data_IF_291643754610
#
_entry.id   IF_291643754610
#
_cell.length_a   1.000
_cell.length_b   1.000
_cell.length_c   1.000
_cell.angle_alpha   90.00
_cell.angle_beta   90.00
_cell.angle_gamma   90.00
#
_symmetry.space_group_name_H-M   'P 1'
#
loop_
_entity.id
_entity.type
_entity.pdbx_description
1 polymer ?
#
# COMPACT_ATOMS: atom_id res chain seq x y z
N UNK A 1 5.04 5.49 -17.91
CA UNK A 1 6.06 6.68 -18.43
C UNK A 1 6.62 7.26 -17.44
N UNK A 2 7.90 7.57 -17.22
CA UNK A 2 8.29 8.88 -15.93
C UNK A 2 8.88 10.02 -16.73
N UNK A 3 8.56 10.22 -18.30
CA UNK A 3 8.54 11.46 -18.84
C UNK A 3 7.52 12.22 -19.09
N UNK A 4 6.33 11.32 -18.81
CA UNK A 4 4.73 12.28 -18.96
C UNK A 4 4.44 12.56 -17.74
N UNK A 5 3.52 13.96 -17.93
CA UNK A 5 2.94 14.02 -17.08
C UNK A 5 1.39 13.54 -16.90
N UNK A 6 0.72 13.56 -15.45
CA UNK A 6 -0.39 12.66 -15.74
C UNK A 6 -1.59 14.15 -16.04
N UNK A 7 -2.35 12.99 -17.00
CA UNK A 7 -3.24 13.67 -18.29
C UNK A 7 -4.00 14.43 -17.35
N UNK A 8 -4.74 14.62 -16.13
CA UNK A 8 -5.22 14.96 -15.38
C UNK A 8 -4.90 16.39 -14.63
N UNK A 9 -3.60 16.53 -14.56
CA UNK A 9 -2.63 17.91 -13.93
C UNK A 9 -2.33 17.52 -12.47
N UNK A 10 -1.80 17.76 -11.83
CA UNK A 10 -1.55 17.67 -10.75
C UNK A 10 -2.68 17.31 -9.72
N UNK A 11 -2.22 15.97 -9.08
CA UNK A 11 -3.38 15.53 -8.24
C UNK A 11 -3.29 16.55 -7.08
N UNK A 12 -4.50 16.47 -6.41
CA UNK A 12 -4.99 17.22 -5.10
C UNK A 12 -4.35 16.39 -4.02
N UNK A 13 -3.51 17.20 -3.35
CA UNK A 13 -2.98 16.73 -2.04
C UNK A 13 -4.12 16.76 -0.52
N UNK A 14 -4.58 15.60 -0.11
CA UNK A 14 -5.85 15.19 0.61
C UNK A 14 -5.25 16.66 1.98
N UNK A 15 -6.04 17.10 1.84
CA UNK A 15 -6.33 18.45 3.05
C UNK A 15 -6.18 17.86 4.34
N UNK A 16 -5.26 18.35 4.97
CA UNK A 16 -4.34 17.97 6.69
C UNK A 16 -3.36 16.96 6.73
N UNK A 17 -2.88 16.51 5.57
CA UNK A 17 -1.91 15.35 5.59
C UNK A 17 -0.78 16.77 5.84
N UNK A 18 -0.25 15.95 7.03
CA UNK A 18 0.91 16.78 7.44
C UNK A 18 2.19 16.83 6.24
N UNK A 19 3.22 18.48 6.46
CA UNK A 19 4.27 18.29 5.62
C UNK A 19 5.53 17.37 6.14
N UNK A 20 6.18 17.11 5.11
CA UNK A 20 7.48 15.94 5.29
C UNK A 20 8.24 17.13 6.06
N UNK A 21 9.39 16.28 6.75
CA UNK A 21 10.35 16.89 7.06
C UNK A 21 11.02 16.42 8.47
N UNK A 22 10.43 15.70 9.29
CA UNK A 22 10.68 14.62 10.10
C UNK A 22 11.44 13.38 9.83
N UNK A 23 12.62 13.09 10.65
CA UNK A 23 13.08 12.29 10.16
C UNK A 23 13.40 10.87 11.31
N UNK A 24 12.53 10.08 11.30
CA UNK A 24 13.13 8.79 12.13
C UNK A 24 14.43 8.49 12.76
N UNK A 25 14.63 8.39 14.06
CA UNK A 25 15.81 8.01 14.98
C UNK A 25 16.15 6.83 15.00
N UNK A 26 14.82 6.16 15.09
CA UNK A 26 15.75 4.82 15.70
C UNK A 26 15.41 3.53 14.53
N UNK A 27 14.60 4.11 12.95
CA UNK A 27 14.18 3.36 12.17
C UNK A 27 13.14 2.32 12.60
N UNK A 28 11.76 2.25 13.74
CA UNK A 28 11.50 1.09 14.08
C UNK A 28 10.28 0.43 13.34
N UNK A 29 10.57 1.09 12.12
CA UNK A 29 9.48 0.28 10.98
C UNK A 29 10.24 -1.03 10.48
N UNK A 30 11.64 -0.83 10.71
CA UNK A 30 13.03 -1.91 10.02
C UNK A 30 12.14 -3.32 11.06
N UNK A 31 12.07 -4.26 9.87
CA UNK A 31 12.01 -5.39 10.62
C UNK A 31 11.19 -5.71 9.35
N UNK A 32 10.37 -7.83 9.94
CA UNK A 32 9.29 -8.45 9.45
C UNK A 32 8.29 -8.59 10.19
N UNK A 33 7.27 -7.98 9.66
CA UNK A 33 5.89 -8.02 10.18
C UNK A 33 5.10 -9.01 9.22
N UNK A 34 4.45 -9.80 10.48
CA UNK A 34 3.32 -10.98 10.37
C UNK A 34 1.68 -9.93 10.26
N UNK A 35 1.20 -10.60 9.55
CA UNK A 35 -0.14 -10.51 9.46
C UNK A 35 -1.02 -11.02 10.31
N UNK A 36 -1.81 -10.75 11.49
CA UNK A 36 -2.02 -11.21 12.71
C UNK A 36 -3.92 -10.94 12.54
N UNK A 37 -4.12 -10.14 11.52
CA UNK A 37 -5.76 -9.86 11.74
C UNK A 37 -5.99 -9.34 10.20
N UNK A 38 -7.08 -9.22 9.67
CA UNK A 38 -7.33 -8.01 8.22
C UNK A 38 -6.42 -8.70 7.29
N UNK A 39 -5.94 -9.98 7.10
CA UNK A 39 -5.44 -10.58 5.94
C UNK A 39 -6.49 -10.95 5.07
N UNK A 40 -6.16 -10.28 3.59
CA UNK A 40 -6.93 -10.80 2.32
C UNK A 40 -7.14 -12.69 1.95
N UNK A 41 -6.60 -13.18 2.68
CA UNK A 41 -6.11 -15.06 2.49
C UNK A 41 -7.71 -15.10 3.30
N UNK A 42 -7.93 -14.60 4.10
CA UNK A 42 -9.34 -14.83 5.01
C UNK A 42 -10.28 -14.33 4.33
N UNK A 43 -10.86 -13.26 3.69
CA UNK A 43 -11.86 -13.22 2.83
C UNK A 43 -11.91 -13.87 1.61
N UNK A 44 -10.32 -14.38 1.03
CA UNK A 44 -11.03 -15.00 -0.18
C UNK A 44 -11.65 -16.53 0.26
N UNK A 45 -10.88 -16.84 1.67
CA UNK A 45 -11.75 -18.17 2.25
C UNK A 45 -12.73 -17.92 2.35
N UNK A 46 -13.41 -17.19 2.36
CA UNK A 46 -14.86 -16.82 3.07
C UNK A 46 -15.37 -16.38 1.48
N UNK A 47 -15.20 -16.04 0.55
CA UNK A 47 -15.43 -16.49 -0.65
C UNK A 47 -15.88 -17.63 -1.41
N UNK A 48 -14.83 -18.07 -1.23
CA UNK A 48 -14.95 -19.78 -2.02
C UNK A 48 -15.63 -20.14 -1.20
N UNK A 49 -15.69 -20.29 0.19
CA UNK A 49 -17.15 -21.21 0.82
C UNK A 49 -18.51 -21.35 0.16
N UNK A 50 -18.57 -19.72 -0.20
CA UNK A 50 -20.10 -19.40 -0.85
C UNK A 50 -20.08 -19.96 -2.23
N UNK A 51 -18.99 -20.47 -2.30
CA UNK A 51 -19.41 -22.17 -3.42
C UNK A 51 -19.18 -21.09 -5.04
N UNK A 52 -20.46 -21.27 -5.72
CA UNK A 52 -20.25 -20.54 -6.90
C UNK A 52 -20.63 -19.11 -6.96
N UNK A 53 -19.55 -18.41 -7.20
CA UNK A 53 -19.55 -16.97 -7.38
C UNK A 53 -19.99 -16.64 -8.56
N UNK A 54 -21.26 -15.42 -8.76
CA UNK A 54 -20.96 -14.88 -10.18
C UNK A 54 -20.35 -13.75 -10.60
N UNK A 55 -20.53 -12.71 -11.77
CA UNK A 55 -19.12 -12.34 -12.03
C UNK A 55 -19.06 -10.86 -10.95
N UNK A 56 -20.66 -10.27 -10.83
CA UNK A 56 -20.78 -8.86 -10.48
C UNK A 56 -19.95 -9.16 -8.62
N UNK A 57 -20.17 -10.35 -8.01
CA UNK A 57 -20.12 -10.39 -6.81
C UNK A 57 -18.52 -11.08 -6.18
N UNK A 58 -17.82 -11.31 -7.53
CA UNK A 58 -16.55 -11.57 -7.58
C UNK A 58 -15.85 -10.33 -7.70
N UNK A 59 -15.99 -9.55 -8.87
CA UNK A 59 -15.85 -8.18 -9.03
C UNK A 59 -15.63 -7.64 -7.48
N UNK A 60 -16.67 -7.17 -6.50
CA UNK A 60 -16.94 -6.46 -5.44
C UNK A 60 -16.20 -7.09 -4.55
N UNK A 61 -15.80 -8.42 -4.65
CA UNK A 61 -14.92 -9.08 -3.36
C UNK A 61 -13.39 -8.17 -4.00
N UNK A 62 -13.28 -8.75 -5.09
CA UNK A 62 -11.86 -7.89 -5.80
C UNK A 62 -11.61 -6.12 -5.30
N UNK A 63 -12.32 -5.10 -5.87
CA UNK A 63 -12.91 -4.39 -5.22
C UNK A 63 -12.59 -3.87 -3.67
N UNK A 64 -13.25 -4.87 -3.05
CA UNK A 64 -13.31 -4.65 -1.86
C UNK A 64 -11.88 -4.67 -0.72
N UNK A 65 -11.78 -5.79 -0.90
CA UNK A 65 -10.19 -6.38 -0.94
C UNK A 65 -8.66 -6.01 -1.25
N UNK A 66 -9.07 -4.95 -2.06
CA UNK A 66 -7.37 -4.66 -3.06
C UNK A 66 -6.94 -3.70 -2.09
N UNK A 67 -5.29 -3.49 -3.09
CA UNK A 67 -4.64 -2.63 -1.88
C UNK A 67 -4.75 -2.87 -0.59
N UNK A 68 -4.89 -1.62 0.26
CA UNK A 68 -4.64 -1.38 1.64
C UNK A 68 -6.14 -1.58 2.21
N UNK A 69 -6.70 -2.01 1.41
CA UNK A 69 -7.90 -2.12 2.13
C UNK A 69 -8.08 -3.42 3.22
N UNK A 70 -7.20 -4.29 2.63
CA UNK A 70 -6.61 -5.70 3.23
C UNK A 70 -5.66 -6.05 3.63
N UNK A 71 -5.06 -6.44 4.47
CA UNK A 71 -3.32 -6.69 4.36
C UNK A 71 -2.85 -8.20 3.98
N UNK A 72 -1.56 -7.85 3.07
CA UNK A 72 -0.96 -9.15 2.47
C UNK A 72 -0.72 -10.50 3.72
N UNK A 73 0.09 -11.40 3.86
CA UNK A 73 0.57 -12.49 5.01
C UNK A 73 1.47 -11.63 5.74
N UNK A 74 2.84 -10.50 5.08
CA UNK A 74 3.82 -9.91 5.65
C UNK A 74 4.09 -8.51 5.05
N UNK A 75 5.19 -7.98 5.66
CA UNK A 75 5.41 -6.78 5.31
C UNK A 75 6.78 -7.31 5.61
N UNK A 76 8.23 -6.46 4.78
CA UNK A 76 9.18 -6.63 5.08
C UNK A 76 9.71 -4.98 4.92
N UNK A 77 10.37 -4.28 5.77
CA UNK A 77 10.60 -2.88 5.66
C UNK A 77 12.07 -2.81 5.95
N UNK A 78 13.09 -2.16 5.44
CA UNK A 78 14.19 -1.74 5.39
C UNK A 78 13.62 -0.11 5.77
N UNK A 79 13.94 0.53 6.21
CA UNK A 79 13.84 1.81 7.14
C UNK A 79 15.27 2.77 7.31
N UNK A 80 15.63 4.10 6.47
CA UNK A 80 16.70 4.36 7.07
C UNK A 80 16.24 6.24 7.03
N UNK A 81 15.87 6.12 8.27
CA UNK A 81 15.66 7.79 8.59
C UNK A 81 13.97 7.89 7.97
N UNK A 82 13.88 8.46 6.93
CA UNK A 82 12.84 9.02 6.24
C UNK A 82 12.21 8.39 4.79
N UNK A 83 13.53 7.10 4.71
CA UNK A 83 13.39 6.58 3.45
C UNK A 83 13.02 5.21 3.28
N UNK A 84 12.43 4.67 2.64
CA UNK A 84 11.89 2.96 3.08
C UNK A 84 11.67 1.96 2.07
N UNK A 85 12.22 0.98 2.14
CA UNK A 85 11.84 -0.42 1.19
C UNK A 85 11.01 -1.19 1.57
N UNK A 86 10.34 -1.69 0.92
CA UNK A 86 9.28 -2.31 1.59
C UNK A 86 8.77 -3.33 0.54
N UNK A 87 9.35 -4.50 1.04
CA UNK A 87 8.48 -5.78 0.40
C UNK A 87 6.95 -6.17 0.76
N UNK A 88 5.93 -6.29 -0.15
CA UNK A 88 4.75 -6.69 0.25
C UNK A 88 4.18 -7.67 -0.78
N UNK A 89 3.00 -8.21 -0.45
CA UNK A 89 2.43 -9.48 -0.83
C UNK A 89 2.54 -9.39 -2.42
N UNK A 90 3.20 -10.35 -3.30
CA UNK A 90 2.86 -10.25 -4.81
C UNK A 90 1.21 -10.98 -5.46
N UNK A 91 0.41 -11.22 -4.42
CA UNK A 91 -0.70 -11.33 -4.61
C UNK A 91 -1.81 -10.38 -4.55
N UNK A 92 -1.56 -9.53 -3.78
CA UNK A 92 -1.98 -7.93 -3.74
C UNK A 92 -1.41 -6.81 -4.81
N UNK A 93 0.22 -6.73 -4.83
CA UNK A 93 0.86 -5.25 -5.63
C UNK A 93 1.80 -6.21 -6.87
N UNK A 94 1.67 -5.65 -8.18
CA UNK A 94 2.04 -6.14 -9.00
C UNK A 94 3.84 -6.30 -8.63
N UNK A 95 4.05 -5.21 -8.32
CA UNK A 95 5.44 -4.71 -8.03
C UNK A 95 5.93 -5.76 -6.23
N UNK A 96 6.88 -5.90 -6.50
CA UNK A 96 7.27 -7.36 -5.25
C UNK A 96 7.71 -6.02 -3.97
N UNK A 97 8.68 -5.03 -4.53
CA UNK A 97 9.58 -4.23 -3.65
C UNK A 97 9.37 -3.07 -4.21
N UNK A 98 8.92 -2.08 -3.32
CA UNK A 98 8.97 -0.48 -3.51
C UNK A 98 9.75 0.36 -2.34
N UNK A 99 10.61 1.44 -3.42
CA UNK A 99 11.48 2.17 -2.11
C UNK A 99 10.70 3.43 -2.40
N UNK A 100 10.45 4.46 -1.08
CA UNK A 100 9.54 6.03 -0.98
C UNK A 100 10.50 6.49 -0.42
N UNK A 101 9.88 7.76 -0.42
CA UNK A 101 11.01 8.53 0.44
C UNK A 101 9.38 9.96 1.14
N UNK A 102 9.37 10.13 2.75
CA UNK A 102 8.60 10.89 3.10
C UNK A 102 8.18 12.47 1.74
N UNK A 103 6.72 12.47 2.06
CA UNK A 103 6.19 13.12 1.29
C UNK A 103 6.61 13.09 -0.56
N UNK A 104 6.93 11.65 -0.73
CA UNK A 104 7.45 11.87 -2.36
C UNK A 104 6.79 11.18 -3.02
N UNK A 105 5.80 11.38 -4.18
CA UNK A 105 5.07 10.20 -4.93
C UNK A 105 5.53 8.91 -4.99
N UNK A 106 4.90 7.80 -5.12
CA UNK A 106 4.89 6.61 -5.57
C UNK A 106 4.00 5.80 -6.47
N UNK A 107 4.56 5.22 -7.38
CA UNK A 107 3.36 4.64 -8.19
C UNK A 107 3.31 2.89 -8.13
N UNK A 108 2.15 2.62 -7.59
CA UNK A 108 1.71 0.89 -7.31
C UNK A 108 0.61 0.60 -8.40
N UNK A 109 1.16 -0.04 -9.31
CA UNK A 109 0.48 -1.13 -10.17
C UNK A 109 -0.02 -2.44 -9.35
N UNK A 110 -1.55 -2.79 -9.50
CA UNK A 110 -2.58 -3.73 -8.50
C UNK A 110 -2.15 -4.68 -9.50
N UNK A 111 -2.37 -6.28 -8.92
CA UNK A 111 -2.64 -7.39 -9.81
C UNK A 111 -4.21 -7.13 -10.14
N UNK A 112 -5.19 -6.65 -9.25
CA UNK A 112 -6.39 -6.47 -9.60
C UNK A 112 -6.47 -5.64 -11.03
N UNK A 113 -5.30 -5.11 -11.59
CA UNK A 113 -5.34 -4.25 -13.34
C UNK A 113 -6.14 -2.91 -12.70
N UNK A 114 -5.50 -2.09 -11.06
CA UNK A 114 -5.91 -0.89 -10.55
C UNK A 114 -4.71 -0.34 -10.81
N UNK A 115 -4.39 1.42 -10.24
CA UNK A 115 -3.35 1.81 -10.47
C UNK A 115 -3.42 3.06 -9.22
N UNK A 116 -2.66 2.95 -8.17
CA UNK A 116 -2.39 4.07 -7.60
C UNK A 116 -1.14 4.85 -7.37
N UNK A 117 -1.35 6.12 -7.38
CA UNK A 117 -0.51 7.06 -7.26
C UNK A 117 -0.54 7.41 -5.51
N UNK A 118 0.44 7.32 -4.71
CA UNK A 118 0.00 7.35 -3.10
C UNK A 118 1.77 8.00 -2.69
N UNK A 119 1.29 8.61 -1.29
CA UNK A 119 2.53 9.30 -0.92
C UNK A 119 2.65 8.21 0.43
N UNK A 120 3.68 8.33 1.02
CA UNK A 120 3.77 8.60 2.60
C UNK A 120 4.18 9.48 2.91
N UNK A 121 4.14 9.95 4.28
CA UNK A 121 4.79 10.91 5.38
C UNK A 121 4.72 10.37 6.87
N UNK A 122 6.11 10.46 7.33
CA UNK A 122 6.96 10.53 8.15
C UNK A 122 7.03 11.39 9.29
N UNK A 123 5.97 11.98 9.51
CA UNK A 123 5.55 13.31 10.36
C UNK A 123 6.21 13.03 11.66
N UNK A 124 6.30 11.59 12.51
CA UNK A 124 6.80 11.01 13.58
C UNK A 124 7.52 9.93 14.02
N UNK A 125 8.22 9.61 14.81
CA UNK A 125 9.22 8.45 15.10
C UNK A 125 8.06 7.29 14.95
N UNK A 126 6.87 6.92 15.22
CA UNK A 126 6.34 5.69 14.98
C UNK A 126 5.42 5.59 14.40
N UNK A 127 5.16 6.68 13.86
CA UNK A 127 3.12 6.73 12.50
C UNK A 127 3.82 7.57 11.37
N UNK A 128 3.24 6.77 10.48
CA UNK A 128 3.25 7.55 9.02
C UNK A 128 1.61 7.89 8.74
N UNK A 129 1.79 8.91 7.78
CA UNK A 129 0.31 9.12 7.47
C UNK A 129 0.25 9.47 5.85
N UNK A 130 -0.41 9.01 4.69
CA UNK A 130 -0.77 8.96 3.25
C UNK A 130 -1.65 8.29 3.11
#
# INVERSE_FOLDING_TARGET
>A
DKTKTLPCGPLPWPAGCPEPGYVPKTNPLTGRWITVSGGQAAFIKESIKAGMLGEAEAHKIMADTDHEKTGGMFLRINQFGDQCTVDASVAKYARAKRTWRSGHYFYEPLVSGGNLLGVWVLPEEYRKIG
#
